data_IF_677018076017
#
_entry.id   IF_677018076017
#
_cell.length_a   1.000
_cell.length_b   1.000
_cell.length_c   1.000
_cell.angle_alpha   90.00
_cell.angle_beta   90.00
_cell.angle_gamma   90.00
#
_symmetry.space_group_name_H-M   'P 1'
#
loop_
_entity.id
_entity.type
_entity.pdbx_description
1 polymer ?
#
# COMPACT_ATOMS: atom_id res chain seq x y z
N UNK A 1 10.07 -34.88 17.63
CA UNK A 1 9.91 -33.37 17.60
C UNK A 1 10.04 -33.00 16.43
N UNK A 2 9.08 -32.10 16.29
CA UNK A 2 8.61 -31.25 14.98
C UNK A 2 9.32 -29.78 14.86
N UNK A 3 10.67 -29.78 14.22
CA UNK A 3 11.24 -28.74 13.72
C UNK A 3 10.65 -27.67 12.94
N UNK A 4 9.80 -26.86 13.28
CA UNK A 4 9.11 -25.96 12.99
C UNK A 4 10.20 -25.08 12.07
N UNK A 5 10.52 -25.74 11.24
CA UNK A 5 10.90 -24.74 9.80
C UNK A 5 11.08 -23.11 10.08
N UNK A 6 12.42 -22.48 10.48
CA UNK A 6 11.78 -21.09 10.44
C UNK A 6 11.18 -20.66 9.08
N UNK A 7 10.57 -19.41 9.62
CA UNK A 7 9.67 -18.88 8.24
C UNK A 7 10.71 -18.31 7.71
N UNK A 8 10.59 -18.38 6.11
CA UNK A 8 11.83 -17.40 4.87
C UNK A 8 11.09 -17.07 3.76
N UNK A 9 11.05 -15.62 3.77
CA UNK A 9 9.86 -14.76 2.89
C UNK A 9 10.85 -14.53 1.62
N UNK A 10 10.43 -14.59 0.53
CA UNK A 10 10.65 -14.13 -0.16
C UNK A 10 9.83 -12.89 -0.80
N UNK A 11 10.56 -11.69 -1.10
CA UNK A 11 10.17 -10.30 -1.24
C UNK A 11 10.49 -9.32 -2.07
N UNK A 12 9.40 -9.39 -3.05
CA UNK A 12 9.58 -8.23 -4.55
C UNK A 12 9.43 -6.65 -3.64
N UNK A 13 10.11 -5.93 -4.27
CA UNK A 13 9.95 -4.31 -3.57
C UNK A 13 10.73 -4.43 -2.54
N UNK A 14 11.60 -5.35 -2.13
CA UNK A 14 12.49 -4.93 -0.67
C UNK A 14 12.90 -3.43 -0.63
N UNK A 15 12.92 -3.13 -1.60
CA UNK A 15 14.24 -1.66 -1.76
C UNK A 15 13.41 -0.44 -1.40
N UNK A 16 12.18 -0.58 -1.92
CA UNK A 16 11.22 0.23 -1.55
C UNK A 16 10.60 0.20 -0.29
N UNK A 17 9.73 1.50 -0.24
CA UNK A 17 9.61 3.00 1.14
C UNK A 17 9.25 1.97 1.88
N UNK A 18 8.19 1.03 1.67
CA UNK A 18 7.73 0.20 2.75
C UNK A 18 8.36 -1.30 3.05
N UNK A 19 8.99 -1.55 1.86
CA UNK A 19 10.05 -3.21 1.95
C UNK A 19 11.42 -2.97 2.83
N UNK A 20 11.63 -1.93 2.76
CA UNK A 20 12.92 -1.51 4.01
C UNK A 20 12.12 -1.49 4.85
N UNK A 21 11.25 -0.59 5.34
CA UNK A 21 10.32 -1.13 6.58
C UNK A 21 10.28 -2.28 6.99
N UNK A 22 9.93 -3.32 6.31
CA UNK A 22 9.43 -4.65 6.55
C UNK A 22 10.35 -5.72 6.89
N UNK A 23 11.27 -5.41 5.67
CA UNK A 23 13.23 -6.78 5.79
C UNK A 23 13.56 -5.66 7.21
N UNK A 24 13.33 -4.78 7.75
CA UNK A 24 14.14 -3.96 9.00
C UNK A 24 13.29 -4.51 10.00
N UNK A 25 12.11 -4.97 10.64
CA UNK A 25 11.43 -5.90 11.46
C UNK A 25 11.42 -6.81 11.25
N UNK A 26 11.83 -7.72 10.21
CA UNK A 26 12.03 -8.90 10.23
C UNK A 26 13.45 -9.43 10.73
N UNK A 27 14.08 -8.81 10.30
CA UNK A 27 15.90 -8.73 10.98
C UNK A 27 15.58 -8.29 12.11
N UNK A 28 15.03 -7.54 12.91
CA UNK A 28 14.70 -7.06 13.96
C UNK A 28 14.30 -8.65 14.86
N UNK A 29 13.51 -9.03 13.88
CA UNK A 29 13.05 -10.57 14.65
C UNK A 29 13.58 -11.79 14.22
N UNK A 30 14.34 -11.67 13.82
CA UNK A 30 15.35 -12.81 13.33
C UNK A 30 14.74 -13.76 12.53
N UNK A 31 13.70 -12.90 11.44
CA UNK A 31 13.11 -13.84 10.59
C UNK A 31 13.92 -13.97 9.39
N UNK A 32 14.20 -14.96 8.77
CA UNK A 32 15.13 -15.01 7.43
C UNK A 32 13.99 -14.17 6.28
N UNK A 33 14.56 -13.92 5.10
CA UNK A 33 14.00 -12.88 3.94
C UNK A 33 15.26 -13.06 3.17
N UNK A 34 14.43 -13.23 1.61
CA UNK A 34 15.36 -12.87 0.38
C UNK A 34 14.82 -12.15 -0.71
N UNK A 35 15.39 -11.29 -1.19
CA UNK A 35 15.04 -10.13 -2.12
C UNK A 35 14.83 -10.82 -3.56
N UNK A 36 13.70 -10.43 -4.29
CA UNK A 36 13.65 -10.73 -5.27
C UNK A 36 13.61 -9.12 -6.26
N UNK A 37 14.64 -8.77 -7.05
CA UNK A 37 14.83 -7.27 -8.24
C UNK A 37 14.36 -7.86 -9.45
N UNK A 38 13.65 -6.74 -9.69
CA UNK A 38 13.73 -6.71 -11.06
C UNK A 38 14.85 -7.00 -11.72
N UNK A 39 14.44 -7.50 -12.98
CA UNK A 39 16.13 -7.89 -14.15
C UNK A 39 16.52 -9.35 -13.67
N UNK A 40 16.09 -9.88 -12.19
CA UNK A 40 17.07 -11.01 -12.15
C UNK A 40 16.51 -12.30 -13.37
N UNK A 41 17.32 -12.86 -13.28
CA UNK A 41 17.03 -13.95 -14.31
C UNK A 41 15.57 -14.84 -13.78
N UNK A 42 14.63 -15.23 -14.89
CA UNK A 42 13.48 -15.80 -14.16
C UNK A 42 12.40 -15.31 -13.90
N UNK A 43 12.46 -13.50 -13.43
CA UNK A 43 11.76 -12.63 -13.03
C UNK A 43 11.30 -11.92 -13.58
N UNK A 44 10.53 -11.44 -14.14
CA UNK A 44 10.03 -10.49 -15.04
C UNK A 44 8.74 -10.04 -14.78
N UNK A 45 8.11 -8.49 -13.88
CA UNK A 45 6.55 -8.46 -13.72
C UNK A 45 5.83 -7.79 -14.69
N UNK A 46 6.69 -7.06 -15.60
CA UNK A 46 5.90 -6.58 -16.80
C UNK A 46 5.97 -6.96 -18.17
N UNK A 47 6.56 -8.53 -18.15
CA UNK A 47 6.17 -9.35 -19.69
C UNK A 47 5.51 -10.76 -18.80
N UNK A 48 5.16 -10.62 -17.07
CA UNK A 48 4.70 -12.16 -16.14
C UNK A 48 5.53 -12.77 -16.31
N UNK A 49 6.40 -13.19 -16.28
CA UNK A 49 7.62 -14.21 -16.14
C UNK A 49 7.99 -14.39 -14.48
N UNK A 50 8.03 -15.27 -14.16
CA UNK A 50 8.39 -16.03 -12.69
C UNK A 50 9.05 -17.42 -12.97
N UNK A 51 10.06 -17.89 -12.51
CA UNK A 51 10.58 -18.83 -12.39
C UNK A 51 10.41 -19.49 -11.01
N UNK A 52 9.97 -20.83 -10.68
CA UNK A 52 9.72 -21.42 -9.55
C UNK A 52 10.49 -21.36 -8.59
N UNK A 53 11.86 -21.33 -9.38
CA UNK A 53 12.93 -21.71 -8.50
C UNK A 53 13.44 -20.96 -7.05
N UNK A 54 12.82 -19.85 -7.51
CA UNK A 54 13.13 -18.84 -6.26
C UNK A 54 12.26 -19.30 -4.97
N UNK A 55 11.31 -20.42 -5.07
CA UNK A 55 10.63 -20.66 -4.24
C UNK A 55 11.27 -21.62 -3.77
N UNK A 56 12.37 -21.97 -3.50
CA UNK A 56 13.27 -23.23 -3.41
C UNK A 56 13.43 -22.85 -1.67
N UNK A 57 12.80 -23.51 -0.66
CA UNK A 57 13.14 -22.99 0.93
C UNK A 57 12.40 -21.59 1.65
N UNK A 58 11.11 -21.43 0.31
CA UNK A 58 10.57 -20.05 0.56
C UNK A 58 9.58 -20.76 1.56
N UNK A 59 8.68 -20.20 2.74
CA UNK A 59 7.80 -20.17 3.49
C UNK A 59 6.23 -19.47 3.32
N UNK A 60 6.99 -18.04 2.33
CA UNK A 60 5.88 -17.37 2.12
C UNK A 60 6.66 -16.54 1.38
N UNK A 61 5.53 -15.68 0.58
CA UNK A 61 5.88 -14.31 -0.42
C UNK A 61 5.05 -12.72 0.54
N UNK A 62 5.91 -12.28 0.04
CA UNK A 62 5.68 -10.50 -0.06
C UNK A 62 5.60 -9.90 -0.97
N UNK A 63 4.43 -9.52 -1.57
CA UNK A 63 4.68 -9.04 -2.58
C UNK A 63 4.40 -7.42 -3.09
N UNK A 64 5.41 -6.46 -2.85
CA UNK A 64 5.10 -5.15 -2.54
C UNK A 64 5.39 -4.67 -4.45
N UNK A 65 6.14 -5.05 -5.27
CA UNK A 65 6.87 -4.63 -6.61
C UNK A 65 5.53 -3.82 -7.35
N UNK A 66 5.41 -2.63 -7.96
CA UNK A 66 4.82 -2.24 -8.76
C UNK A 66 4.84 -0.75 -9.00
N UNK A 67 4.70 -0.55 -10.43
CA UNK A 67 5.04 1.02 -10.86
C UNK A 67 4.34 2.21 -10.01
N UNK A 68 5.43 2.89 -9.81
CA UNK A 68 5.06 4.71 -8.92
C UNK A 68 3.92 5.14 -9.69
N UNK A 69 2.34 5.09 -8.89
CA UNK A 69 1.60 5.47 -9.43
C UNK A 69 1.31 7.39 -9.39
N UNK A 70 2.56 7.55 -9.15
CA UNK A 70 2.81 9.73 -9.05
C UNK A 70 4.43 9.49 -9.81
N UNK A 71 4.74 9.01 -10.37
CA UNK A 71 5.44 9.12 -11.06
C UNK A 71 5.90 10.02 -12.17
N UNK A 72 4.79 10.27 -12.58
CA UNK A 72 3.97 11.25 -13.69
C UNK A 72 2.63 11.77 -14.00
N UNK A 73 2.02 12.18 -15.32
CA UNK A 73 0.89 12.56 -15.50
C UNK A 73 0.27 11.11 -16.01
N UNK A 74 -0.69 10.82 -15.77
CA UNK A 74 -1.28 9.69 -16.46
C UNK A 74 -1.56 9.48 -17.67
N UNK A 75 -1.15 9.44 -18.60
CA UNK A 75 -1.17 9.35 -20.17
C UNK A 75 -1.50 7.50 -19.97
N UNK A 76 -1.97 7.37 -21.48
CA UNK A 76 -2.67 5.93 -21.91
C UNK A 76 -1.38 5.24 -21.31
N UNK A 77 -0.34 4.86 -21.87
CA UNK A 77 0.76 4.41 -21.28
C UNK A 77 0.71 4.28 -19.88
N UNK A 78 0.99 5.08 -19.49
CA UNK A 78 1.31 5.44 -17.81
C UNK A 78 0.73 4.30 -17.14
N UNK A 79 -0.54 4.46 -17.42
CA UNK A 79 -2.08 4.01 -16.56
C UNK A 79 -1.33 2.44 -17.44
N UNK A 80 -0.94 2.15 -18.57
CA UNK A 80 -0.96 0.85 -18.66
C UNK A 80 0.16 0.23 -18.21
N UNK A 81 1.55 0.98 -17.72
CA UNK A 81 2.16 0.40 -16.66
C UNK A 81 2.06 0.41 -15.17
N UNK A 82 1.07 0.96 -15.03
CA UNK A 82 0.71 0.62 -13.60
C UNK A 82 -0.04 -0.27 -13.51
N UNK A 83 -0.84 -0.78 -14.33
CA UNK A 83 -1.88 -1.82 -14.52
C UNK A 83 -1.11 -3.18 -14.67
N UNK A 84 -0.01 -3.40 -15.20
CA UNK A 84 0.85 -4.41 -16.06
C UNK A 84 1.64 -4.77 -15.18
N UNK A 85 2.46 -3.78 -14.94
CA UNK A 85 3.09 -4.38 -13.42
C UNK A 85 2.52 -4.84 -12.01
N UNK A 86 1.53 -4.60 -11.76
CA UNK A 86 0.94 -5.37 -10.94
C UNK A 86 0.12 -6.39 -11.18
N UNK A 87 -0.37 -6.13 -12.22
CA UNK A 87 -1.34 -7.24 -12.53
C UNK A 87 -0.52 -8.60 -13.23
N UNK A 88 -0.03 -8.97 -13.85
CA UNK A 88 1.27 -9.56 -14.62
C UNK A 88 2.18 -9.98 -13.72
N UNK A 89 2.73 -9.35 -13.25
CA UNK A 89 3.36 -9.19 -12.14
C UNK A 89 2.79 -10.46 -10.54
N UNK A 90 1.79 -10.02 -9.97
CA UNK A 90 1.04 -10.97 -9.38
C UNK A 90 0.43 -11.93 -10.04
N UNK A 91 -0.09 -12.25 -11.19
CA UNK A 91 -0.30 -13.14 -11.69
C UNK A 91 0.69 -14.44 -11.99
N UNK A 92 2.12 -13.59 -12.53
CA UNK A 92 3.41 -15.19 -12.65
C UNK A 92 3.55 -15.23 -11.26
N UNK A 93 3.46 -14.76 -10.06
CA UNK A 93 3.98 -14.93 -8.87
C UNK A 93 3.13 -16.21 -7.95
N UNK A 94 1.52 -16.06 -8.30
CA UNK A 94 0.34 -16.94 -7.91
C UNK A 94 0.59 -17.71 -9.06
N UNK A 95 0.54 -18.05 -9.90
CA UNK A 95 0.54 -18.72 -11.08
C UNK A 95 2.16 -19.89 -10.69
N UNK A 96 3.21 -19.32 -10.56
CA UNK A 96 4.35 -20.48 -10.16
C UNK A 96 4.29 -20.91 -8.57
N UNK A 97 3.57 -20.18 -7.52
CA UNK A 97 3.35 -20.71 -6.17
C UNK A 97 2.61 -22.13 -6.45
N UNK A 98 1.79 -21.51 -7.31
CA UNK A 98 0.71 -23.13 -7.34
C UNK A 98 1.36 -23.69 -8.00
N UNK A 99 2.02 -23.75 -9.09
CA UNK A 99 2.86 -24.58 -9.74
C UNK A 99 4.19 -25.17 -9.32
N UNK A 100 4.43 -24.72 -8.10
CA UNK A 100 5.63 -25.09 -7.15
C UNK A 100 5.62 -26.16 -6.24
N UNK A 101 6.22 -27.22 -6.36
CA UNK A 101 6.19 -29.13 -5.57
C UNK A 101 5.95 -28.55 -4.10
N UNK A 102 7.25 -27.90 -3.59
CA UNK A 102 6.61 -27.26 -2.33
C UNK A 102 5.95 -26.00 -2.68
N UNK A 103 4.73 -25.89 -2.15
CA UNK A 103 3.68 -24.42 -2.25
C UNK A 103 4.58 -23.92 -0.63
N UNK A 104 5.03 -22.51 -1.09
CA UNK A 104 4.33 -21.56 0.48
C UNK A 104 3.47 -21.78 1.04
N UNK A 105 3.94 -21.08 1.97
CA UNK A 105 2.00 -21.23 2.81
C UNK A 105 1.17 -20.08 2.55
N UNK A 106 1.99 -19.28 2.00
CA UNK A 106 1.15 -17.47 2.41
C UNK A 106 1.61 -16.37 0.97
N UNK A 107 0.65 -16.02 0.19
CA UNK A 107 1.04 -15.14 -0.36
C UNK A 107 0.36 -13.36 0.25
N UNK A 108 0.93 -12.48 0.33
CA UNK A 108 1.03 -10.94 1.09
C UNK A 108 1.38 -10.37 -0.16
N UNK A 109 0.20 -9.35 -0.51
CA UNK A 109 -0.11 -8.58 -1.74
C UNK A 109 -0.11 -7.48 -0.90
N UNK A 110 0.65 -6.08 -1.45
CA UNK A 110 -0.08 -4.63 -1.31
C UNK A 110 -0.84 -5.13 -1.88
N UNK A 111 -2.26 -4.16 -1.85
CA UNK A 111 -2.92 -3.65 -2.77
C UNK A 111 -3.44 -1.94 -1.98
N UNK A 112 -4.84 -1.37 -2.37
CA UNK A 112 -4.72 0.07 -2.23
C UNK A 112 -6.72 0.43 -1.97
N UNK A 113 -6.68 1.53 -0.80
CA UNK A 113 -7.72 1.76 -0.83
C UNK A 113 -8.33 2.70 -2.11
N UNK A 114 -7.49 2.58 -3.46
CA UNK A 114 -8.23 2.69 -4.76
C UNK A 114 -9.66 2.64 -5.42
N UNK A 115 -9.97 1.12 -4.31
CA UNK A 115 -10.86 0.25 -4.91
C UNK A 115 -12.26 0.89 -4.75
N UNK A 116 -12.27 1.83 -3.25
CA UNK A 116 -13.62 2.57 -3.24
C UNK A 116 -13.71 3.79 -4.09
N UNK A 117 -12.66 4.66 -4.61
CA UNK A 117 -12.82 5.50 -5.51
C UNK A 117 -13.24 6.77 -5.02
N UNK A 118 -13.99 7.53 -5.30
CA UNK A 118 -14.41 8.79 -4.45
C UNK A 118 -15.56 8.55 -3.91
N UNK A 119 -15.62 8.70 -2.36
CA UNK A 119 -17.26 8.15 -2.03
C UNK A 119 -17.69 9.05 -0.95
N UNK A 120 -17.02 10.47 -1.49
CA UNK A 120 -17.52 11.69 -0.43
C UNK A 120 -18.00 11.36 1.08
N UNK A 121 -18.43 11.37 1.85
CA UNK A 121 -18.32 11.28 3.37
C UNK A 121 -18.68 9.83 3.69
N UNK A 122 -19.09 9.03 2.30
CA UNK A 122 -19.43 7.93 3.04
C UNK A 122 -18.23 6.72 3.92
N UNK A 123 -18.32 5.92 4.89
CA UNK A 123 -17.94 4.88 5.55
C UNK A 123 -17.23 3.84 4.25
N UNK A 124 -16.39 3.64 4.08
CA UNK A 124 -15.79 2.23 3.38
C UNK A 124 -14.78 1.42 4.44
N UNK A 125 -15.45 0.35 4.59
CA UNK A 125 -14.83 -0.91 4.93
C UNK A 125 -14.56 -2.18 4.27
N UNK A 126 -13.75 -3.34 4.53
CA UNK A 126 -13.42 -3.90 3.39
C UNK A 126 -14.93 -4.87 3.24
N UNK A 127 -16.25 -5.14 3.65
CA UNK A 127 -17.50 -5.31 3.15
C UNK A 127 -17.58 -4.22 1.91
N UNK A 128 -17.40 -3.06 1.77
CA UNK A 128 -17.61 -1.90 0.63
C UNK A 128 -17.84 -2.33 -0.17
N UNK A 129 -18.93 -2.09 -1.44
CA UNK A 129 -18.47 -2.22 -2.83
C UNK A 129 -17.59 -1.55 -3.36
N UNK A 130 -16.95 -2.11 -4.67
CA UNK A 130 -16.24 -1.26 -5.43
C UNK A 130 -16.86 -0.30 -5.84
N UNK A 131 -15.70 1.32 -5.92
CA UNK A 131 -16.28 2.40 -6.59
C UNK A 131 -16.24 2.34 -7.82
N UNK A 132 -15.40 3.23 -8.54
CA UNK A 132 -15.70 3.85 -9.80
C UNK A 132 -14.36 4.33 -10.65
N UNK A 133 -13.77 4.40 -11.59
CA UNK A 133 -12.86 4.64 -12.31
C UNK A 133 -11.48 3.94 -12.19
N UNK A 134 -10.41 4.78 -13.18
CA UNK A 134 -9.09 3.70 -13.54
C UNK A 134 -8.69 2.67 -12.18
N UNK A 135 -8.50 3.67 -11.32
CA UNK A 135 -7.94 2.66 -9.77
C UNK A 135 -8.78 1.85 -9.21
N UNK A 136 -9.87 1.65 -9.17
CA UNK A 136 -10.69 0.61 -8.84
C UNK A 136 -10.43 -0.07 -9.70
N UNK A 137 -10.55 -0.28 -11.13
CA UNK A 137 -10.53 -1.45 -11.85
C UNK A 137 -9.21 -1.74 -12.01
N UNK A 138 -8.42 -1.14 -12.15
CA UNK A 138 -6.82 -1.69 -11.30
C UNK A 138 -6.83 -2.42 -10.58
N UNK A 139 -7.31 -1.76 -9.16
CA UNK A 139 -7.32 -2.77 -7.69
C UNK A 139 -8.25 -4.31 -7.85
N UNK A 140 -9.44 -4.15 -8.81
CA UNK A 140 -10.15 -5.43 -8.91
C UNK A 140 -9.05 -6.31 -9.81
N UNK A 141 -8.61 -6.00 -10.88
CA UNK A 141 -7.95 -6.92 -11.49
C UNK A 141 -6.37 -7.29 -10.40
N UNK A 142 -5.68 -6.46 -10.06
CA UNK A 142 -4.19 -6.84 -9.04
C UNK A 142 -4.76 -8.31 -8.01
N UNK A 143 -6.06 -7.83 -7.38
CA UNK A 143 -6.61 -8.72 -6.23
C UNK A 143 -6.90 -10.09 -6.76
N UNK A 144 -8.07 -9.68 -8.08
CA UNK A 144 -8.08 -11.20 -9.03
C UNK A 144 -6.70 -12.05 -9.61
N UNK A 145 -5.81 -11.13 -9.71
CA UNK A 145 -4.25 -11.57 -9.88
C UNK A 145 -3.27 -12.78 -9.09
N UNK A 146 -4.48 -12.52 -7.74
CA UNK A 146 -3.56 -13.72 -6.89
C UNK A 146 -4.51 -14.83 -6.63
N UNK A 147 -5.51 -15.07 -7.62
CA UNK A 147 -6.77 -16.26 -7.69
C UNK A 147 -5.94 -17.21 -7.78
N UNK A 148 -4.75 -17.91 -8.81
CA UNK A 148 -4.42 -19.25 -8.94
C UNK A 148 -3.86 -19.81 -7.67
N UNK A 149 -3.09 -18.75 -6.40
CA UNK A 149 -2.46 -19.30 -5.51
C UNK A 149 -3.78 -19.35 -4.28
N UNK A 150 -4.46 -18.90 -4.19
CA UNK A 150 -5.88 -19.25 -3.32
C UNK A 150 -6.32 -20.49 -4.02
N UNK A 151 -6.34 -20.92 -5.34
CA UNK A 151 -7.53 -21.89 -5.90
C UNK A 151 -6.45 -23.34 -5.54
N UNK A 152 -5.15 -22.80 -5.54
CA UNK A 152 -4.18 -24.15 -5.17
C UNK A 152 -4.00 -24.17 -3.57
N UNK A 153 -5.10 -23.27 -3.24
CA UNK A 153 -5.22 -23.66 -1.74
C UNK A 153 -3.87 -22.56 -0.53
N UNK A 154 -3.27 -22.08 -1.12
CA UNK A 154 -2.25 -20.82 -0.70
C UNK A 154 -3.24 -19.76 0.11
N UNK A 155 -2.78 -19.88 1.63
CA UNK A 155 -3.55 -18.34 1.65
C UNK A 155 -3.28 -17.05 1.52
N UNK A 156 -4.08 -16.18 0.89
CA UNK A 156 -3.94 -15.02 -0.25
C UNK A 156 -3.80 -13.80 1.34
N UNK A 157 -3.53 -12.86 1.12
CA UNK A 157 -3.87 -11.52 2.37
C UNK A 157 -3.47 -10.30 0.89
N UNK A 158 -4.49 -9.46 1.20
CA UNK A 158 -4.60 -8.43 0.53
C UNK A 158 -4.61 -7.38 1.30
N UNK A 159 -3.30 -6.22 1.26
CA UNK A 159 -3.72 -5.43 2.44
C UNK A 159 -4.05 -3.90 1.69
N UNK A 160 -5.11 -3.15 1.32
CA UNK A 160 -5.53 -2.44 1.08
C UNK A 160 -4.56 -0.95 1.43
N UNK A 161 -3.65 -0.87 1.18
CA UNK A 161 -3.06 0.59 1.41
C UNK A 161 -3.88 2.19 1.26
N UNK A 162 -3.62 2.77 2.44
CA UNK A 162 -3.95 4.14 2.37
C UNK A 162 -2.87 4.89 1.91
N UNK A 163 -3.07 6.51 2.12
CA UNK A 163 -1.39 7.33 2.13
C UNK A 163 -0.46 6.89 3.34
N UNK A 164 0.21 5.95 2.62
CA UNK A 164 1.76 5.62 3.71
C UNK A 164 2.32 7.05 4.19
N UNK A 165 2.60 7.33 5.13
CA UNK A 165 2.99 8.33 5.86
C UNK A 165 4.43 8.19 6.03
N UNK A 166 5.36 9.15 5.77
CA UNK A 166 6.98 8.65 6.06
C UNK A 166 7.35 10.21 5.14
N UNK A 167 8.76 10.63 6.25
CA UNK A 167 9.71 11.52 5.40
C UNK A 167 10.19 11.05 4.68
N UNK A 168 10.66 9.88 4.48
CA UNK A 168 11.92 9.24 3.68
C UNK A 168 11.41 9.31 1.96
N UNK A 169 9.98 8.95 2.18
CA UNK A 169 9.34 8.84 0.27
C UNK A 169 7.92 9.49 0.67
N UNK A 170 7.10 8.75 -0.89
CA UNK A 170 5.57 9.06 -0.89
C UNK A 170 4.99 10.22 -0.85
N UNK A 171 3.89 10.49 -0.31
CA UNK A 171 3.11 11.37 -0.01
C UNK A 171 3.55 13.08 0.59
N UNK A 172 3.67 12.40 1.88
CA UNK A 172 4.85 13.09 2.79
C UNK A 172 5.83 13.84 1.87
N UNK A 173 6.69 13.20 1.51
CA UNK A 173 7.90 13.67 1.44
C UNK A 173 7.48 14.72 0.58
N UNK A 174 6.76 14.86 -0.64
CA UNK A 174 6.53 15.29 -1.84
C UNK A 174 5.62 16.76 -1.63
N UNK A 175 4.94 16.57 0.03
CA UNK A 175 3.91 18.09 0.45
C UNK A 175 4.75 18.73 1.14
N UNK A 176 6.02 17.57 1.94
CA UNK A 176 6.53 18.72 2.99
C UNK A 176 8.07 20.38 2.44
N UNK A 177 8.11 20.21 1.20
CA UNK A 177 8.74 21.59 0.68
C UNK A 177 7.59 22.73 0.61
N UNK A 178 6.36 22.69 0.13
CA UNK A 178 5.86 23.87 0.17
C UNK A 178 5.69 24.15 1.77
N UNK A 179 5.32 23.18 2.61
CA UNK A 179 4.95 23.78 3.95
C UNK A 179 6.14 23.90 4.58
N UNK A 180 7.56 23.54 4.80
CA UNK A 180 8.53 24.02 5.11
C UNK A 180 9.05 25.16 5.05
N UNK A 181 8.52 25.94 3.95
CA UNK A 181 8.69 27.47 3.29
C UNK A 181 7.57 27.89 3.75
N UNK A 182 6.60 27.25 4.59
CA UNK A 182 5.45 28.10 4.94
C UNK A 182 4.67 28.65 3.80
N UNK A 183 4.54 27.92 2.72
CA UNK A 183 3.52 27.78 1.91
C UNK A 183 2.55 26.89 1.76
N UNK A 184 2.24 26.40 2.71
CA UNK A 184 1.38 24.84 2.80
C UNK A 184 -0.26 25.22 2.63
N UNK A 185 -0.81 24.55 2.58
CA UNK A 185 -2.52 25.13 2.10
C UNK A 185 -3.32 23.62 2.41
N UNK A 186 -4.60 24.07 2.39
CA UNK A 186 -5.54 22.66 2.29
C UNK A 186 -5.62 22.94 0.47
N UNK A 187 -6.05 21.55 0.13
CA UNK A 187 -6.71 21.34 -1.48
C UNK A 187 -7.54 21.42 -1.66
N UNK A 188 -8.27 22.56 -2.40
CA UNK A 188 -9.68 22.45 -3.15
C UNK A 188 -10.55 23.16 -1.87
N UNK A 189 -11.31 22.32 -0.97
CA UNK A 189 -12.03 23.04 0.14
C UNK A 189 -11.65 22.46 1.17
N UNK A 190 -10.74 21.41 1.09
CA UNK A 190 -10.47 20.67 2.23
C UNK A 190 -11.38 19.76 2.99
N UNK A 191 -12.46 19.32 2.11
CA UNK A 191 -13.52 18.44 2.73
C UNK A 191 -12.74 16.94 2.31
N UNK A 192 -12.57 16.90 1.79
CA UNK A 192 -11.97 15.04 1.31
C UNK A 192 -11.30 14.53 2.18
N UNK A 193 -12.35 13.02 2.39
CA UNK A 193 -11.73 12.57 3.58
C UNK A 193 -10.05 11.60 3.15
N UNK A 194 -8.87 11.45 3.91
CA UNK A 194 -7.83 11.03 3.65
C UNK A 194 -7.53 9.57 4.92
N UNK A 195 -7.38 8.90 4.02
CA UNK A 195 -7.12 7.47 4.64
C UNK A 195 -5.99 7.65 4.59
N UNK A 196 -5.08 7.38 5.20
CA UNK A 196 -3.70 7.43 6.01
C UNK A 196 -3.25 6.63 6.94
N UNK A 197 -1.58 5.92 6.96
CA UNK A 197 -1.00 5.16 7.78
C UNK A 197 0.26 5.30 8.15
N UNK A 198 0.60 4.99 9.57
CA UNK A 198 2.24 5.46 9.13
C UNK A 198 2.85 4.13 8.69
N UNK A 199 4.12 4.69 8.26
CA UNK A 199 4.92 3.72 7.77
C UNK A 199 5.36 2.14 9.10
N UNK A 200 5.99 2.87 10.10
CA UNK A 200 5.84 1.86 10.90
C UNK A 200 4.91 0.67 11.02
N UNK A 201 3.47 1.19 11.14
CA UNK A 201 2.19 0.28 11.35
C UNK A 201 1.88 -0.17 10.01
N UNK A 202 2.10 0.37 8.93
CA UNK A 202 1.89 -0.28 7.63
C UNK A 202 2.71 -1.63 7.62
N UNK A 203 4.27 -1.66 8.04
CA UNK A 203 5.34 -2.51 7.92
C UNK A 203 4.87 -3.76 8.72
N UNK A 204 4.58 -2.94 9.86
CA UNK A 204 4.21 -3.77 11.29
C UNK A 204 2.85 -5.21 11.13
N UNK A 205 1.89 -4.47 10.15
CA UNK A 205 0.68 -5.06 9.76
C UNK A 205 0.70 -6.30 8.46
N UNK A 206 2.00 -5.68 7.29
CA UNK A 206 2.79 -6.86 6.54
C UNK A 206 3.21 -7.94 7.16
N UNK A 207 4.39 -8.05 8.10
CA UNK A 207 4.99 -8.88 8.84
C UNK A 207 3.94 -9.77 10.25
N UNK A 208 2.69 -9.25 10.75
CA UNK A 208 1.49 -9.81 11.25
C UNK A 208 1.08 -10.41 10.34
N UNK A 209 0.76 -10.23 9.14
CA UNK A 209 -0.13 -10.95 7.98
C UNK A 209 0.83 -12.05 7.65
N UNK A 210 2.10 -11.96 7.55
CA UNK A 210 2.89 -13.12 6.81
C UNK A 210 3.34 -14.00 8.19
N UNK A 211 3.25 -13.75 9.53
CA UNK A 211 3.53 -14.59 10.92
C UNK A 211 1.96 -15.52 11.41
N UNK A 212 0.97 -14.60 11.35
CA UNK A 212 0.05 -15.08 11.82
C UNK A 212 -1.01 -15.95 10.38
N UNK A 213 -1.30 -17.06 10.99
CA UNK A 213 -2.70 -18.00 10.13
C UNK A 213 -3.85 -16.83 9.85
N UNK A 214 -4.14 -16.80 10.84
CA UNK A 214 -5.33 -16.00 11.09
C UNK A 214 -5.48 -15.10 10.37
N UNK A 215 -4.64 -14.45 9.56
CA UNK A 215 -5.05 -12.96 8.95
C UNK A 215 -5.44 -13.78 7.08
N UNK A 216 -6.46 -13.36 6.53
CA UNK A 216 -6.87 -14.25 5.41
C UNK A 216 -7.76 -13.45 4.49
N UNK A 217 -7.68 -13.26 3.30
CA UNK A 217 -8.99 -12.36 2.36
C UNK A 217 -8.26 -11.24 2.15
N UNK A 218 -9.03 -9.94 2.55
CA UNK A 218 -8.48 -8.29 2.76
C UNK A 218 -8.83 -7.58 3.79
N UNK A 219 -7.80 -6.71 4.16
CA UNK A 219 -7.34 -5.89 4.64
C UNK A 219 -7.52 -4.38 4.62
N UNK A 220 -8.17 -3.78 4.95
CA UNK A 220 -7.82 -2.15 4.92
C UNK A 220 -6.62 -1.72 5.33
N UNK A 221 -5.58 -1.22 5.36
CA UNK A 221 -4.31 -0.95 6.05
C UNK A 221 -4.38 0.08 6.02
N UNK A 222 -5.03 0.66 6.95
CA UNK A 222 -5.14 2.50 7.03
C UNK A 222 -5.51 2.42 8.83
N UNK A 223 -4.86 3.68 9.17
CA UNK A 223 -5.88 4.44 10.35
C UNK A 223 -6.48 4.59 11.03
N UNK A 224 -7.17 3.88 12.03
CA UNK A 224 -8.67 4.13 12.66
C UNK A 224 -8.75 5.49 12.71
N UNK A 225 -8.17 6.61 12.50
CA UNK A 225 -8.95 7.74 12.27
C UNK A 225 -8.71 8.50 10.95
N UNK A 226 -9.29 8.64 9.98
CA UNK A 226 -9.32 9.19 8.69
C UNK A 226 -9.43 10.62 9.20
N UNK A 227 -8.61 11.53 8.57
CA UNK A 227 -8.92 12.69 8.84
C UNK A 227 -8.90 14.04 7.71
N UNK A 228 -10.31 14.95 7.45
CA UNK A 228 -10.08 15.35 6.18
C UNK A 228 -8.90 16.44 5.80
N UNK A 229 -8.72 16.92 4.47
CA UNK A 229 -7.38 17.56 4.38
C UNK A 229 -7.36 18.74 4.76
N UNK A 230 -8.46 19.49 5.30
CA UNK A 230 -8.41 20.54 6.15
C UNK A 230 -7.23 20.17 7.71
N UNK A 231 -8.06 19.11 8.32
CA UNK A 231 -7.71 18.76 9.36
C UNK A 231 -5.98 18.41 9.57
N UNK A 232 -5.34 17.58 8.06
CA UNK A 232 -4.54 16.81 7.97
C UNK A 232 -3.41 17.73 7.83
N UNK A 233 -3.84 18.89 7.08
CA UNK A 233 -3.20 20.07 6.93
C UNK A 233 -2.58 21.21 8.00
N UNK A 234 -3.58 21.30 8.82
CA UNK A 234 -3.13 22.09 9.91
C UNK A 234 -2.68 21.46 11.16
N UNK A 235 -3.05 20.09 11.18
CA UNK A 235 -1.72 18.96 12.24
C UNK A 235 -0.24 18.78 11.33
N UNK A 236 0.04 19.13 10.54
CA UNK A 236 0.73 19.27 9.34
C UNK A 236 1.50 20.18 9.73
N UNK A 237 1.10 21.76 9.30
CA UNK A 237 1.32 22.95 10.03
C UNK A 237 2.01 23.09 11.30
N UNK A 238 0.98 22.65 12.45
CA UNK A 238 1.53 22.60 13.89
C UNK A 238 3.12 21.55 13.94
N UNK A 239 3.18 20.38 13.35
CA UNK A 239 3.68 19.68 13.35
C UNK A 239 5.14 20.50 13.08
N UNK A 240 5.23 21.12 11.90
CA UNK A 240 6.35 22.31 11.26
C UNK A 240 6.89 23.27 11.86
N UNK A 241 5.26 23.86 12.36
CA UNK A 241 5.60 24.95 13.43
C UNK A 241 5.56 25.98 12.23
N UNK A 242 4.74 25.85 11.42
CA UNK A 242 4.52 27.01 9.63
C UNK A 242 3.43 27.35 9.75
N UNK A 243 2.78 28.71 9.06
CA UNK A 243 1.44 28.75 8.60
C UNK A 243 1.09 27.98 7.61
N UNK A 244 -0.43 27.22 7.28
CA UNK A 244 -0.58 26.45 6.17
C UNK A 244 -2.12 27.73 5.40
N UNK A 245 -1.78 28.76 5.27
CA UNK A 245 -2.82 30.14 4.62
C UNK A 245 -2.69 29.85 3.03
N UNK A 246 -2.18 28.91 2.77
CA UNK A 246 -2.44 29.11 1.26
C UNK A 246 -2.93 27.99 0.27
N UNK A 247 -4.45 27.83 0.14
CA UNK A 247 -4.80 27.29 -0.56
C UNK A 247 -4.40 26.96 -1.90
N UNK A 248 -4.43 25.56 -2.12
CA UNK A 248 -4.49 25.45 -3.45
C UNK A 248 -5.85 25.06 -4.18
N UNK A 249 -6.23 25.67 -5.05
CA UNK A 249 -7.49 25.40 -5.98
C UNK A 249 -7.68 24.22 -6.68
N UNK A 250 -8.59 23.46 -6.71
CA UNK A 250 -8.86 22.57 -7.03
C UNK A 250 -9.08 22.51 -8.78
N UNK A 251 -9.02 23.48 -9.34
CA UNK A 251 -8.93 23.72 -10.69
C UNK A 251 -7.80 23.48 -11.04
N UNK A 252 -6.59 24.34 -10.38
CA UNK A 252 -5.15 24.04 -10.51
C UNK A 252 -4.65 22.86 -10.48
N UNK A 253 -4.98 22.37 -9.43
CA UNK A 253 -4.38 20.71 -8.88
C UNK A 253 -5.23 19.83 -10.54
N UNK A 254 -6.56 20.21 -10.84
CA UNK A 254 -6.99 19.19 -11.86
C UNK A 254 -6.11 19.86 -13.40
N UNK A 255 -5.86 21.17 -13.75
CA UNK A 255 -4.87 21.85 -15.03
C UNK A 255 -3.56 21.06 -14.75
N UNK A 256 -2.84 21.13 -14.01
CA UNK A 256 -1.57 20.87 -13.42
C UNK A 256 -1.53 19.73 -13.90
N UNK A 257 -2.48 18.49 -12.64
CA UNK A 257 -1.94 17.04 -12.60
C UNK A 257 -2.97 16.12 -13.95
N UNK A 258 -3.94 16.81 -14.24
CA UNK A 258 -5.08 16.28 -15.05
C UNK A 258 -5.98 14.76 -14.02
N UNK A 259 -6.19 14.02 -14.48
CA UNK A 259 -6.80 12.84 -13.65
C UNK A 259 -6.11 12.10 -12.86
N UNK A 260 -4.73 12.08 -12.62
CA UNK A 260 -3.98 11.89 -11.83
C UNK A 260 -4.54 12.80 -10.24
N UNK A 261 -4.40 13.71 -10.59
CA UNK A 261 -4.07 15.05 -9.01
C UNK A 261 -6.12 14.87 -8.96
N UNK A 262 -7.15 14.62 -10.06
CA UNK A 262 -8.29 14.23 -9.34
C UNK A 262 -8.57 12.99 -8.54
N UNK A 263 -8.09 12.19 -9.08
CA UNK A 263 -7.85 10.92 -8.23
C UNK A 263 -7.21 10.76 -6.76
N UNK A 264 -5.95 10.98 -6.97
CA UNK A 264 -5.01 11.05 -6.12
C UNK A 264 -5.49 11.97 -4.71
N UNK A 265 -5.68 13.59 -5.54
CA UNK A 265 -5.62 14.80 -4.21
C UNK A 265 -6.72 15.06 -4.04
N UNK A 266 -8.19 14.89 -4.72
CA UNK A 266 -9.10 15.42 -4.71
C UNK A 266 -9.96 14.11 -4.60
N UNK A 267 -10.00 12.82 -4.82
CA UNK A 267 -10.45 12.25 -4.20
C UNK A 267 -11.14 12.10 -3.15
N UNK A 268 -12.27 11.95 -2.28
CA UNK A 268 -12.73 11.27 -0.75
C UNK A 268 -13.05 10.00 -0.60
N UNK A 269 -12.10 9.76 0.39
CA UNK A 269 -12.09 8.30 0.45
C UNK A 269 -11.81 7.69 2.30
N UNK A 270 -12.98 7.52 2.68
CA UNK A 270 -13.32 7.81 4.30
C UNK A 270 -13.13 6.03 4.69
N UNK A 271 -12.30 5.39 4.57
CA UNK A 271 -11.56 3.92 5.16
C UNK A 271 -11.62 4.01 6.46
N UNK A 272 -12.11 2.42 6.95
CA UNK A 272 -12.29 2.04 8.10
C UNK A 272 -11.50 0.84 8.07
N UNK A 273 -10.67 0.26 9.07
CA UNK A 273 -9.38 -0.61 9.41
C UNK A 273 -10.42 -1.95 10.46
N UNK A 274 -11.82 -2.18 9.48
CA UNK A 274 -12.72 -2.87 10.83
C UNK A 274 -12.10 -4.23 11.24
N UNK A 275 -11.84 -4.61 10.30
CA UNK A 275 -10.68 -6.37 10.11
C UNK A 275 -9.52 -6.05 10.79
N UNK A 276 -8.84 -5.26 10.77
CA UNK A 276 -7.45 -5.11 11.71
C UNK A 276 -7.53 -4.66 12.97
N UNK A 277 -8.83 -4.17 13.24
CA UNK A 277 -8.59 -3.95 14.22
C UNK A 277 -9.46 -4.87 15.40
N UNK A 278 -10.71 -5.44 14.62
CA UNK A 278 -10.83 -6.61 15.11
C UNK A 278 -9.68 -8.23 15.27
N UNK A 279 -8.98 -7.80 14.69
CA UNK A 279 -7.72 -8.92 14.28
C UNK A 279 -6.84 -8.71 15.96
N UNK A 280 -7.03 -7.58 16.64
CA UNK A 280 -6.34 -7.10 17.55
C UNK A 280 -4.90 -6.72 17.26
N UNK A 281 -4.84 -6.33 15.76
CA UNK A 281 -3.72 -5.48 16.03
C UNK A 281 -3.61 -4.12 16.45
N UNK A 282 -2.50 -3.81 17.33
CA UNK A 282 -1.98 -2.72 18.18
C UNK A 282 -1.58 -1.43 17.04
N UNK A 283 -2.51 -0.38 16.68
CA UNK A 283 -1.70 0.80 15.97
C UNK A 283 -0.45 1.69 16.90
N UNK A 284 0.12 2.07 16.55
CA UNK A 284 1.44 2.24 17.28
C UNK A 284 1.24 3.99 17.23
N UNK A 285 0.70 4.49 16.46
CA UNK A 285 0.28 5.90 15.39
C UNK A 285 -0.82 6.09 14.89
N UNK A 286 -2.29 5.70 15.91
CA UNK A 286 -3.71 5.89 15.63
C UNK A 286 -4.18 6.89 15.06
N UNK A 287 -3.29 7.87 15.52
CA UNK A 287 -4.09 9.41 15.59
C UNK A 287 -2.83 10.33 14.66
N UNK A 288 -2.88 11.30 13.80
CA UNK A 288 -2.46 12.08 12.86
C UNK A 288 -1.46 12.77 13.68
N UNK A 289 -1.72 13.66 14.35
CA UNK A 289 -0.45 14.26 15.59
C UNK A 289 0.41 13.74 15.85
N UNK A 290 0.35 12.54 16.25
CA UNK A 290 1.06 11.82 16.90
C UNK A 290 2.04 10.78 16.18
N UNK A 291 1.46 10.46 14.89
CA UNK A 291 2.37 10.12 13.45
C UNK A 291 2.95 11.52 13.16
N UNK A 292 2.70 12.63 12.68
CA UNK A 292 3.23 13.46 12.14
C UNK A 292 4.61 14.04 13.21
N UNK A 293 4.13 14.37 14.22
CA UNK A 293 4.94 14.43 15.06
C UNK A 293 6.51 13.37 15.69
N UNK A 294 6.46 12.22 15.37
CA UNK A 294 7.05 11.33 14.88
C UNK A 294 7.87 11.14 13.90
N UNK A 295 7.38 11.54 12.73
CA UNK A 295 8.06 11.54 11.61
C UNK A 295 8.85 12.91 11.30
N UNK A 296 8.31 14.27 12.17
CA UNK A 296 9.20 15.94 11.81
C UNK A 296 9.43 16.12 12.81
#
# INVERSE_FOLDING_TARGET
>A
MNTKTQPRFLITGSSGLLGSAITSILDSQGISWTALHHGEEGWDPESGVFDPKHLEGITGVIHLAGEGIAAGRWTDNQKQKIHDSRVKGTRALAEGMAAADQKPAVLITASATGFYGNRGDEICTESSQPGQGFLTEVVKDWESAADPARDAGIRVVHLRLGIVLSEKGGALKKMLPPFKFGLGGRLGDGQMWMSWIHLQDAAQAFVTAATKDSFTGIYNLVAPHPVQNSDFTTALGNALKRPTVFPVPAVMIKLLLGEMGESLLLASTRVLPEKLEASEFEFTYPKIDEALKDLL
#
